data_IF_747901397348
#
_entry.id   IF_747901397348
#
_cell.length_a   1.000
_cell.length_b   1.000
_cell.length_c   1.000
_cell.angle_alpha   90.00
_cell.angle_beta   90.00
_cell.angle_gamma   90.00
#
_symmetry.space_group_name_H-M   'P 1'
#
loop_
_entity.id
_entity.type
_entity.pdbx_description
1 polymer ?
#
# COMPACT_ATOMS: atom_id res chain seq x y z
N UNK A 1 11.20 7.31 57.18
CA UNK A 1 10.63 6.90 56.18
C UNK A 1 9.94 5.47 56.24
N UNK A 2 8.10 5.25 56.81
CA UNK A 2 7.62 4.11 56.74
C UNK A 2 7.22 3.00 55.60
N UNK A 3 7.28 1.88 55.66
CA UNK A 3 7.46 1.13 54.52
C UNK A 3 5.79 1.50 54.10
N UNK A 4 4.52 1.67 54.62
CA UNK A 4 3.73 2.03 54.06
C UNK A 4 3.57 3.19 53.36
N UNK A 5 4.74 4.14 53.08
CA UNK A 5 4.88 5.59 52.59
C UNK A 5 5.92 5.15 51.05
N UNK A 6 7.03 4.19 51.03
CA UNK A 6 7.21 3.72 50.11
C UNK A 6 6.14 3.14 48.74
N UNK A 7 4.94 2.56 49.32
CA UNK A 7 4.19 1.45 48.49
C UNK A 7 3.16 2.31 47.68
N UNK A 8 3.32 3.21 48.64
CA UNK A 8 2.17 4.70 47.95
C UNK A 8 2.87 5.58 46.95
N UNK A 9 3.96 5.47 47.13
CA UNK A 9 5.02 6.15 46.17
C UNK A 9 5.25 5.33 45.05
N UNK A 10 5.35 3.99 45.34
CA UNK A 10 5.73 2.69 44.26
C UNK A 10 4.23 2.79 42.99
N UNK A 11 3.15 2.77 43.78
CA UNK A 11 1.86 2.73 42.94
C UNK A 11 1.77 4.18 42.19
N UNK A 12 1.96 5.35 42.99
CA UNK A 12 1.81 6.78 41.97
C UNK A 12 2.68 6.88 40.86
N UNK A 13 3.95 5.85 40.85
CA UNK A 13 4.76 5.98 39.76
C UNK A 13 4.68 4.92 38.81
N UNK A 14 3.65 3.87 38.97
CA UNK A 14 3.18 2.95 38.23
C UNK A 14 2.29 3.29 37.44
N UNK A 15 1.24 4.32 38.44
CA UNK A 15 -0.02 5.27 37.50
C UNK A 15 0.99 6.60 36.52
N UNK A 16 1.83 7.01 36.58
CA UNK A 16 2.54 7.70 36.03
C UNK A 16 2.84 7.08 34.37
N UNK A 17 4.19 6.24 34.61
CA UNK A 17 4.38 5.32 33.29
C UNK A 17 3.51 4.84 32.90
N UNK A 18 2.02 4.10 33.65
CA UNK A 18 1.10 3.73 32.46
C UNK A 18 0.41 5.38 31.98
N UNK A 19 0.14 6.25 32.39
CA UNK A 19 -0.60 7.31 31.59
C UNK A 19 0.53 7.64 30.14
N UNK A 20 1.82 8.04 30.74
CA UNK A 20 2.86 8.10 29.94
C UNK A 20 2.61 7.24 28.67
N UNK A 21 2.36 6.09 28.79
CA UNK A 21 2.65 5.19 27.86
C UNK A 21 1.15 5.03 27.06
N UNK A 22 0.32 5.20 28.06
CA UNK A 22 -0.87 5.75 26.93
C UNK A 22 -0.75 7.05 26.17
N UNK A 23 -0.46 7.85 26.52
CA UNK A 23 0.05 9.09 25.80
C UNK A 23 0.61 8.92 24.84
N UNK A 24 1.83 7.57 24.89
CA UNK A 24 2.70 7.76 23.11
C UNK A 24 2.04 7.00 22.77
N UNK A 25 1.35 6.34 22.78
CA UNK A 25 0.48 4.92 22.05
C UNK A 25 -0.59 6.01 21.02
N UNK A 26 -1.36 7.16 21.63
CA UNK A 26 -1.91 8.09 21.28
C UNK A 26 -1.58 8.48 20.67
N UNK A 27 -0.05 9.04 20.38
CA UNK A 27 0.48 10.05 19.52
C UNK A 27 1.03 9.14 18.47
N UNK A 28 1.55 8.01 18.68
CA UNK A 28 1.52 6.84 17.49
C UNK A 28 0.60 6.71 16.59
N UNK A 29 -0.70 6.43 17.41
CA UNK A 29 -1.98 6.25 16.59
C UNK A 29 -2.70 7.14 15.38
N UNK A 30 -2.05 8.44 16.38
CA UNK A 30 -2.42 9.79 15.31
C UNK A 30 -1.63 9.83 14.00
N UNK A 31 -0.02 9.70 14.56
CA UNK A 31 0.59 9.99 13.29
C UNK A 31 0.34 8.92 12.13
N UNK A 32 0.18 7.55 12.43
CA UNK A 32 -0.05 6.09 11.20
C UNK A 32 -1.26 6.72 10.73
N UNK A 33 -2.88 7.37 11.61
CA UNK A 33 -3.56 7.16 11.08
C UNK A 33 -3.87 8.61 9.89
N UNK A 34 -2.70 9.64 10.27
CA UNK A 34 -2.43 10.97 9.58
C UNK A 34 -1.83 10.41 7.81
N UNK A 35 -0.82 9.35 8.15
CA UNK A 35 0.00 8.89 7.34
C UNK A 35 -1.21 8.07 6.25
N UNK A 36 -1.59 7.14 6.80
CA UNK A 36 -2.54 6.31 6.10
C UNK A 36 -3.67 6.88 5.63
N UNK A 37 -4.19 7.97 6.07
CA UNK A 37 -5.50 8.42 5.95
C UNK A 37 -6.94 7.63 6.55
N UNK A 38 -6.59 6.94 7.55
CA UNK A 38 -7.88 5.88 7.91
C UNK A 38 -8.35 6.35 9.24
N UNK A 39 -9.61 6.35 8.58
CA UNK A 39 -10.87 6.35 9.43
C UNK A 39 -10.55 5.93 10.69
N UNK A 40 -10.16 6.50 11.95
CA UNK A 40 -9.93 6.34 12.82
C UNK A 40 -11.39 5.37 13.88
N UNK A 41 -12.64 5.73 13.54
CA UNK A 41 -13.96 5.37 13.93
C UNK A 41 -14.21 4.38 13.50
N UNK A 42 -13.79 3.45 12.30
CA UNK A 42 -13.91 2.71 11.41
C UNK A 42 -12.82 1.71 11.91
N UNK A 43 -11.97 1.93 12.15
CA UNK A 43 -10.57 1.25 12.82
C UNK A 43 -10.85 1.06 14.01
N UNK A 44 -11.72 1.72 15.33
CA UNK A 44 -12.11 1.04 16.84
C UNK A 44 -13.18 0.17 16.01
N UNK A 45 -14.24 0.30 15.44
CA UNK A 45 -15.04 -0.36 15.05
C UNK A 45 -14.97 -1.97 14.60
N UNK A 46 -13.93 -2.07 13.44
CA UNK A 46 -13.15 -3.19 13.01
C UNK A 46 -12.17 -4.48 14.37
N UNK A 47 -11.51 -3.38 15.07
CA UNK A 47 -10.33 -4.25 15.89
C UNK A 47 -10.69 -4.29 17.17
N UNK A 48 -11.71 -3.03 17.60
CA UNK A 48 -11.82 -2.89 19.52
C UNK A 48 -13.50 -3.96 19.77
N UNK A 49 -14.04 -4.13 18.37
CA UNK A 49 -15.49 -4.89 18.25
C UNK A 49 -15.60 -6.17 17.77
N UNK A 50 -14.59 -6.94 17.40
CA UNK A 50 -14.98 -7.93 17.52
C UNK A 50 -15.82 -9.19 18.60
N UNK A 51 -16.61 -9.48 18.47
CA UNK A 51 -17.49 -10.13 19.00
C UNK A 51 -17.35 -10.99 19.95
N UNK A 52 -16.20 -11.90 19.71
CA UNK A 52 -15.56 -13.21 19.97
C UNK A 52 -14.55 -12.78 21.51
N UNK A 53 -14.78 -11.39 22.09
CA UNK A 53 -14.21 -11.23 23.28
C UNK A 53 -14.64 -10.41 24.25
N UNK A 54 -15.89 -10.02 24.08
CA UNK A 54 -16.86 -9.37 24.66
C UNK A 54 -17.37 -10.03 26.01
N UNK A 55 -17.17 -11.09 25.56
CA UNK A 55 -18.07 -12.10 26.71
C UNK A 55 -16.59 -12.40 28.41
N UNK A 56 -15.96 -11.47 28.42
CA UNK A 56 -15.22 -11.10 29.49
C UNK A 56 -15.73 -10.08 30.58
N UNK A 57 -16.39 -9.08 30.48
CA UNK A 57 -16.98 -8.13 30.88
C UNK A 57 -17.78 -8.39 32.10
N UNK A 58 -18.30 -9.12 32.20
CA UNK A 58 -18.92 -9.67 33.27
C UNK A 58 -18.37 -9.92 34.67
N UNK A 59 -17.28 -10.43 34.29
CA UNK A 59 -16.39 -11.44 36.07
C UNK A 59 -14.91 -10.94 36.24
N UNK A 60 -14.43 -9.91 35.80
CA UNK A 60 -13.09 -9.38 36.51
C UNK A 60 -13.07 -7.56 36.55
N UNK A 61 -12.45 -7.58 37.93
CA UNK A 61 -12.14 -6.49 38.91
C UNK A 61 -12.06 -4.83 38.29
N UNK A 62 -12.19 -3.85 38.27
CA UNK A 62 -12.26 -2.11 38.07
C UNK A 62 -10.66 -1.77 38.31
N UNK A 63 -9.40 -3.04 38.17
CA UNK A 63 -8.45 -2.91 38.23
C UNK A 63 -7.74 -3.25 36.77
N UNK A 64 -8.50 -4.48 36.22
CA UNK A 64 -7.95 -4.46 35.10
C UNK A 64 -8.76 -3.90 33.74
N UNK A 65 -9.26 -3.05 33.65
CA UNK A 65 -10.00 -2.26 33.01
C UNK A 65 -9.15 -0.96 32.65
N UNK A 66 -8.27 -0.42 33.49
CA UNK A 66 -6.91 0.07 32.87
C UNK A 66 -5.49 -0.40 32.17
N UNK A 67 -5.40 -1.49 32.51
CA UNK A 67 -4.76 -2.62 32.10
C UNK A 67 -4.75 -3.11 30.61
N UNK A 68 -6.64 -3.52 30.43
CA UNK A 68 -6.98 -3.64 29.20
C UNK A 68 -7.23 -2.55 28.32
N UNK A 69 -7.23 -1.65 28.45
CA UNK A 69 -7.42 -0.26 27.35
C UNK A 69 -5.99 -0.19 27.10
N UNK A 70 -4.81 -0.36 27.88
CA UNK A 70 -3.53 -0.18 27.22
C UNK A 70 -3.03 -0.68 26.28
N UNK A 71 -3.65 -2.62 27.01
CA UNK A 71 -3.04 -3.78 26.06
C UNK A 71 -4.38 -3.32 24.03
N UNK A 72 -5.15 -3.11 24.84
CA UNK A 72 -5.61 -2.92 23.13
C UNK A 72 -5.23 -1.45 22.05
N UNK A 73 -4.70 -0.44 22.87
CA UNK A 73 -4.21 0.40 22.63
C UNK A 73 -2.44 0.14 21.60
N UNK A 74 -2.02 -0.47 22.83
CA UNK A 74 -0.74 -1.14 22.21
C UNK A 74 -1.44 -2.52 20.90
N UNK A 75 -2.37 -3.17 20.72
CA UNK A 75 -2.60 -3.98 19.83
C UNK A 75 -3.01 -2.68 18.12
N UNK A 76 -3.58 -1.54 18.73
CA UNK A 76 -3.56 -1.09 17.62
C UNK A 76 -2.65 -0.25 16.82
N UNK A 77 -2.09 -0.20 18.17
CA UNK A 77 -0.80 0.92 17.07
C UNK A 77 0.45 -0.35 16.93
N UNK A 78 0.36 -1.62 17.22
CA UNK A 78 1.04 -2.76 16.10
C UNK A 78 0.00 -2.61 14.86
N UNK A 79 -0.91 -3.05 14.46
CA UNK A 79 -1.87 -3.03 13.56
C UNK A 79 -1.77 -2.33 12.51
N UNK A 80 -1.76 -0.78 13.12
CA UNK A 80 -1.53 0.05 12.04
C UNK A 80 -0.18 0.47 11.79
N UNK A 81 1.14 -0.25 12.42
CA UNK A 81 2.15 -0.03 12.28
C UNK A 81 2.43 -0.98 10.98
N UNK A 82 1.81 -2.60 11.16
CA UNK A 82 2.10 -3.38 10.49
C UNK A 82 1.32 -3.29 8.61
N UNK A 83 0.07 -2.04 9.15
CA UNK A 83 -0.79 -1.66 7.63
C UNK A 83 0.18 -0.71 6.96
N UNK A 84 1.02 0.48 7.61
CA UNK A 84 2.12 0.98 7.11
C UNK A 84 2.85 0.38 6.33
N UNK A 85 3.61 -0.63 6.89
CA UNK A 85 4.58 -2.02 6.38
C UNK A 85 4.10 -2.17 4.98
N UNK A 86 2.67 -2.99 5.35
CA UNK A 86 2.32 -3.08 3.96
C UNK A 86 1.94 -2.39 2.79
N UNK A 87 1.29 -0.98 3.16
CA UNK A 87 1.21 0.03 1.78
C UNK A 87 2.54 0.22 1.66
N UNK A 88 3.51 0.43 2.20
CA UNK A 88 4.67 1.10 2.49
C UNK A 88 5.46 -0.15 0.38
N UNK A 89 4.97 -1.39 1.40
CA UNK A 89 5.90 -2.75 0.29
C UNK A 89 5.50 -2.64 -0.40
N UNK A 90 4.14 -2.34 -1.26
CA UNK A 90 2.85 -2.71 -1.96
C UNK A 90 3.35 -1.38 -3.10
N UNK A 91 3.63 0.39 -2.81
CA UNK A 91 3.97 1.02 -3.11
C UNK A 91 5.49 0.97 -4.05
N UNK A 92 6.25 0.04 -3.13
CA UNK A 92 8.24 -0.33 -3.70
C UNK A 92 7.96 -1.34 -4.50
N UNK A 93 7.06 -2.30 -4.74
CA UNK A 93 6.72 -3.03 -5.59
C UNK A 93 6.22 -2.79 -6.56
N UNK A 94 5.33 -2.08 -6.69
CA UNK A 94 5.13 -1.25 -8.11
C UNK A 94 5.95 -0.37 -8.73
N UNK A 95 6.69 0.71 -7.72
CA UNK A 95 7.53 1.35 -8.16
C UNK A 95 9.32 0.40 -8.79
N UNK A 96 9.34 -0.72 -8.55
CA UNK A 96 10.02 -1.58 -8.76
C UNK A 96 9.46 -2.09 -9.92
N UNK A 97 8.36 -2.45 -10.27
CA UNK A 97 7.61 -2.95 -11.78
C UNK A 97 7.62 -2.00 -13.04
N UNK A 98 7.62 -0.70 -11.96
CA UNK A 98 7.66 0.62 -13.35
C UNK A 98 9.14 0.04 -13.63
N UNK A 99 10.20 0.70 -13.10
CA UNK A 99 11.75 0.28 -13.40
C UNK A 99 11.97 -0.79 -14.33
N UNK A 100 11.60 -2.10 -13.95
CA UNK A 100 11.52 -3.20 -14.54
C UNK A 100 10.90 -2.88 -16.51
N UNK A 101 9.55 -2.17 -15.86
CA UNK A 101 9.09 -1.85 -17.40
C UNK A 101 10.12 -0.81 -18.61
N UNK A 102 10.48 -0.20 -17.85
CA UNK A 102 11.31 1.03 -18.23
C UNK A 102 12.67 0.28 -19.28
N UNK A 103 13.77 -0.70 -18.28
CA UNK A 103 14.46 -1.26 -18.72
C UNK A 103 13.94 -2.15 -19.86
N UNK A 104 12.93 -2.63 -19.73
CA UNK A 104 12.21 -4.29 -20.83
C UNK A 104 12.11 -3.18 -22.49
N UNK A 105 11.71 -2.15 -21.98
CA UNK A 105 11.17 -1.40 -23.42
C UNK A 105 11.92 -0.09 -23.55
N UNK A 106 13.27 0.46 -23.23
CA UNK A 106 14.09 1.13 -23.51
C UNK A 106 13.65 2.94 -23.14
N UNK A 107 12.33 2.86 -22.74
CA UNK A 107 11.43 4.06 -22.61
C UNK A 107 12.69 5.26 -21.96
N UNK A 108 12.23 6.09 -23.12
CA UNK A 108 13.25 7.65 -22.96
C UNK A 108 12.63 8.38 -21.48
N UNK A 109 13.57 9.25 -20.80
CA UNK A 109 13.62 10.13 -19.61
C UNK A 109 12.33 10.50 -19.71
N UNK A 110 11.89 11.19 -21.02
CA UNK A 110 10.53 12.52 -21.01
C UNK A 110 9.21 11.43 -20.12
N UNK A 111 9.39 10.08 -20.88
CA UNK A 111 8.16 9.25 -20.52
C UNK A 111 8.40 9.13 -19.10
N UNK A 112 9.60 8.86 -18.31
CA UNK A 112 9.96 8.46 -16.83
C UNK A 112 9.20 9.67 -15.98
N UNK A 113 9.33 10.62 -16.04
CA UNK A 113 8.74 11.57 -15.30
C UNK A 113 7.34 11.76 -14.01
N UNK A 114 6.38 11.06 -14.67
CA UNK A 114 5.05 10.84 -14.68
C UNK A 114 4.92 10.23 -13.76
N UNK A 115 5.98 8.64 -13.63
CA UNK A 115 6.53 7.88 -12.39
C UNK A 115 7.10 8.52 -11.40
N UNK A 116 7.57 9.28 -11.68
CA UNK A 116 8.98 9.77 -10.25
C UNK A 116 7.98 9.39 -8.85
N UNK A 117 6.76 10.10 -8.54
CA UNK A 117 6.40 9.67 -7.32
C UNK A 117 6.78 8.51 -6.78
N UNK A 118 6.45 7.56 -7.33
CA UNK A 118 6.07 5.92 -6.82
C UNK A 118 7.33 5.68 -6.95
N UNK A 119 8.44 5.71 -7.89
CA UNK A 119 9.81 5.53 -7.89
C UNK A 119 10.68 6.25 -6.48
N UNK A 120 10.18 7.44 -6.17
CA UNK A 120 10.80 7.64 -4.74
C UNK A 120 10.55 6.70 -3.52
N UNK A 121 9.65 6.04 -3.30
CA UNK A 121 9.33 5.08 -2.64
C UNK A 121 10.33 4.21 -2.32
N UNK A 122 10.85 3.62 -3.19
CA UNK A 122 11.47 2.50 -3.48
C UNK A 122 12.73 2.44 -2.05
N UNK A 123 13.37 3.34 -2.63
CA UNK A 123 14.61 4.21 -1.27
C UNK A 123 14.39 4.28 -0.13
N UNK A 124 12.49 4.21 0.39
CA UNK A 124 12.70 4.93 1.58
C UNK A 124 11.86 3.70 2.62
N UNK A 125 12.41 4.27 4.14
CA UNK A 125 12.26 3.02 5.06
C UNK A 125 10.94 3.23 5.96
N UNK A 126 10.07 2.38 6.60
CA UNK A 126 8.68 2.98 6.71
C UNK A 126 9.18 3.74 8.17
N UNK A 127 10.07 4.48 8.54
CA UNK A 127 9.73 5.33 10.11
C UNK A 127 9.76 6.66 9.26
N UNK A 128 10.61 6.80 8.17
CA UNK A 128 10.47 8.16 7.38
C UNK A 128 9.52 8.68 6.75
N UNK A 129 8.50 7.41 6.47
CA UNK A 129 7.46 8.40 5.75
C UNK A 129 6.02 8.72 7.07
N UNK A 130 6.46 10.03 6.43
CA UNK A 130 5.71 10.97 7.53
C UNK A 130 4.66 12.29 7.58
N UNK A 131 4.90 11.78 5.85
CA UNK A 131 3.46 12.83 5.20
C UNK A 131 2.62 11.87 5.34
N UNK A 132 1.53 13.35 5.49
CA UNK A 132 0.00 12.73 5.45
C UNK A 132 -0.61 12.37 4.40
N UNK A 133 -1.14 11.29 4.25
CA UNK A 133 -1.91 10.64 3.25
C UNK A 133 -1.15 10.66 2.24
N UNK A 134 0.52 10.08 2.31
CA UNK A 134 1.06 9.37 1.44
C UNK A 134 1.13 8.08 0.94
N UNK A 135 0.50 7.02 2.06
CA UNK A 135 -0.06 5.75 2.25
C UNK A 135 -1.26 5.47 2.02
N UNK A 136 -2.38 6.42 0.96
CA UNK A 136 -3.37 5.98 1.17
C UNK A 136 -3.68 4.92 0.10
N UNK A 137 -4.94 4.07 0.03
CA UNK A 137 -5.36 3.37 -0.66
C UNK A 137 -6.10 3.21 -2.07
N UNK A 138 -6.24 4.81 -2.08
CA UNK A 138 -6.52 5.46 -3.38
C UNK A 138 -5.24 5.62 -3.88
N UNK A 139 -4.48 6.69 -3.57
CA UNK A 139 -3.01 6.22 -4.35
C UNK A 139 -2.40 5.24 -4.87
N UNK A 140 -2.63 4.11 -3.97
CA UNK A 140 -1.79 2.82 -4.48
C UNK A 140 -3.08 2.18 -5.55
N UNK A 141 -3.85 2.26 -5.54
CA UNK A 141 -5.52 1.91 -6.66
C UNK A 141 -4.59 2.62 -7.79
N UNK A 142 -4.46 3.64 -7.78
CA UNK A 142 -4.52 4.97 -8.80
C UNK A 142 -3.00 4.52 -9.04
N UNK A 143 -2.02 4.04 -8.77
CA UNK A 143 -1.01 3.87 -8.88
C UNK A 143 -0.89 2.18 -9.93
N UNK A 144 -1.72 1.51 -9.64
CA UNK A 144 -2.04 0.11 -9.83
C UNK A 144 -2.38 0.56 -11.02
N UNK A 145 -3.42 1.13 -11.31
CA UNK A 145 -4.09 1.16 -12.72
C UNK A 145 -3.00 1.63 -14.05
N UNK A 146 -2.88 3.11 -13.52
CA UNK A 146 -1.87 3.34 -13.85
C UNK A 146 -0.04 2.48 -14.80
N UNK A 147 -0.46 1.54 -14.03
CA UNK A 147 1.06 0.86 -14.01
C UNK A 147 0.37 -0.39 -15.52
N UNK A 148 -1.14 -0.29 -15.31
CA UNK A 148 -1.30 -2.01 -16.01
C UNK A 148 -1.46 -0.93 -17.30
N UNK A 149 -2.17 0.20 -17.25
CA UNK A 149 -2.43 1.08 -18.46
C UNK A 149 -1.18 1.11 -18.87
N UNK A 150 0.03 1.30 -18.48
CA UNK A 150 1.54 1.73 -19.52
C UNK A 150 2.25 0.48 -19.52
N UNK A 151 1.74 -0.99 -19.05
CA UNK A 151 2.23 -2.10 -19.61
C UNK A 151 1.11 -2.68 -20.68
N UNK A 152 -0.03 -2.09 -20.82
CA UNK A 152 -0.44 -2.16 -22.09
C UNK A 152 -0.24 -1.62 -23.08
N UNK A 153 -0.14 -0.62 -22.88
CA UNK A 153 0.75 0.46 -23.98
C UNK A 153 1.30 0.18 -24.66
N UNK A 154 2.44 -0.57 -23.54
CA UNK A 154 4.10 -0.88 -24.34
C UNK A 154 3.97 -2.27 -24.79
N UNK A 155 2.97 -2.73 -24.31
CA UNK A 155 2.95 -4.19 -25.29
C UNK A 155 1.98 -3.84 -26.55
N UNK A 156 1.06 -3.13 -26.58
CA UNK A 156 0.53 -2.72 -27.92
C UNK A 156 1.24 -2.40 -28.56
N UNK A 157 2.46 -1.52 -28.27
CA UNK A 157 3.68 -0.65 -29.48
C UNK A 157 4.56 -2.14 -29.37
N UNK A 158 4.84 -3.37 -28.86
CA UNK A 158 6.07 -3.64 -28.84
C UNK A 158 5.22 -4.45 -30.93
N UNK A 159 3.85 -5.54 -30.24
CA UNK A 159 3.19 -6.22 -31.13
C UNK A 159 3.13 -5.42 -32.32
N UNK A 160 3.00 -3.82 -32.35
CA UNK A 160 2.67 -3.04 -33.72
C UNK A 160 3.99 -3.42 -34.16
N UNK A 161 4.93 -3.25 -33.81
CA UNK A 161 6.52 -3.27 -33.97
C UNK A 161 6.84 -4.52 -34.79
N UNK A 162 6.59 -5.07 -34.04
CA UNK A 162 7.23 -7.37 -34.31
C UNK A 162 6.21 -7.38 -35.63
N UNK A 163 4.72 -6.77 -36.00
CA UNK A 163 3.89 -7.23 -36.88
C UNK A 163 4.62 -5.83 -37.88
N UNK A 164 5.09 -5.22 -38.13
CA UNK A 164 5.33 -4.44 -38.94
C UNK A 164 6.83 -5.02 -39.87
N UNK A 165 8.12 -5.35 -38.41
CA UNK A 165 8.70 -6.47 -38.66
C UNK A 165 8.43 -7.50 -39.96
N UNK A 166 7.62 -8.29 -39.54
CA UNK A 166 7.56 -9.47 -40.27
C UNK A 166 6.58 -9.08 -41.43
N UNK A 167 6.10 -7.41 -41.76
CA UNK A 167 5.88 -7.76 -43.05
C UNK A 167 6.61 -6.80 -43.63
N UNK A 168 7.73 -6.16 -43.73
CA UNK A 168 8.69 -5.68 -44.22
C UNK A 168 9.60 -7.16 -44.69
N UNK A 169 9.83 -8.27 -43.44
CA UNK A 169 10.49 -9.61 -44.31
C UNK A 169 9.73 -9.93 -45.09
N UNK A 170 8.04 -9.98 -45.24
CA UNK A 170 7.01 -10.43 -46.06
C UNK A 170 7.22 -10.56 -47.71
N UNK A 171 6.97 -8.94 -47.47
CA UNK A 171 7.51 -8.40 -48.68
C UNK A 171 9.09 -8.43 -49.45
N UNK A 172 10.01 -8.88 -48.73
CA UNK A 172 11.36 -8.80 -49.44
C UNK A 172 11.45 -10.78 -49.80
N UNK A 173 10.58 -11.39 -48.84
CA UNK A 173 11.07 -12.45 -49.43
C UNK A 173 9.62 -12.53 -50.81
N UNK A 174 8.73 -11.62 -51.34
CA UNK A 174 7.36 -12.12 -52.10
C UNK A 174 7.09 -13.44 -51.49
N UNK A 175 6.86 -13.44 -50.29
CA UNK A 175 5.51 -14.18 -49.94
C UNK A 175 4.05 -13.04 -50.11
N UNK A 176 3.09 -13.77 -50.83
CA UNK A 176 1.93 -12.59 -50.87
C UNK A 176 0.80 -13.50 -49.25
N UNK A 177 0.48 -12.46 -48.35
CA UNK A 177 0.20 -12.59 -47.15
C UNK A 177 -1.01 -11.48 -47.18
N UNK A 178 -2.37 -12.11 -46.56
CA UNK A 178 -2.98 -10.77 -45.83
C UNK A 178 -2.58 -9.95 -44.59
N UNK A 179 -1.41 -9.12 -44.68
CA UNK A 179 -1.11 -8.57 -43.79
C UNK A 179 -2.25 -7.56 -43.20
N UNK A 180 -2.90 -6.89 -44.04
CA UNK A 180 -3.89 -5.77 -43.51
C UNK A 180 -5.21 -6.61 -42.66
N UNK A 181 -5.55 -7.28 -43.24
CA UNK A 181 -6.54 -8.59 -42.10
C UNK A 181 -5.88 -9.10 -40.97
N UNK A 182 -4.79 -10.07 -41.05
CA UNK A 182 -3.60 -9.81 -39.84
C UNK A 182 -3.49 -9.38 -38.86
N UNK A 183 -3.25 -7.68 -39.76
CA UNK A 183 -3.13 -6.18 -38.49
C UNK A 183 -4.79 -5.89 -37.90
N UNK A 184 -5.17 -6.07 -38.37
CA UNK A 184 -6.71 -5.92 -38.13
C UNK A 184 -7.21 -6.79 -37.11
N UNK A 185 -7.23 -8.33 -36.54
CA UNK A 185 -7.44 -9.01 -36.27
C UNK A 185 -6.41 -8.51 -34.93
N UNK A 186 -5.22 -8.67 -35.15
CA UNK A 186 -4.59 -8.27 -33.85
C UNK A 186 -4.66 -7.02 -33.12
N UNK A 187 -5.14 -6.24 -33.98
CA UNK A 187 -5.51 -4.76 -33.43
C UNK A 187 -7.04 -4.96 -32.61
N UNK A 188 -7.31 -5.89 -32.95
CA UNK A 188 -8.49 -6.11 -32.34
C UNK A 188 -8.66 -6.97 -30.97
N UNK A 189 -8.15 -8.11 -30.85
CA UNK A 189 -7.56 -9.29 -29.89
C UNK A 189 -7.07 -8.17 -29.00
N UNK A 190 -6.16 -7.26 -29.15
CA UNK A 190 -5.30 -6.49 -28.28
C UNK A 190 -5.99 -5.37 -27.45
N UNK A 191 -7.19 -5.13 -28.05
CA UNK A 191 -8.34 -3.71 -27.61
C UNK A 191 -9.26 -4.68 -26.59
N UNK A 192 -9.38 -5.88 -26.84
CA UNK A 192 -10.38 -6.59 -26.41
C UNK A 192 -10.09 -7.57 -25.09
N UNK A 193 -8.60 -7.97 -25.01
CA UNK A 193 -7.43 -8.10 -23.83
C UNK A 193 -7.57 -6.98 -22.86
N UNK A 194 -7.15 -6.06 -23.31
CA UNK A 194 -6.88 -4.62 -22.83
C UNK A 194 -8.23 -4.06 -22.00
N UNK A 195 -9.36 -3.96 -22.41
CA UNK A 195 -10.86 -3.57 -21.99
C UNK A 195 -10.93 -4.90 -20.57
N UNK A 196 -10.48 -6.35 -20.93
CA UNK A 196 -10.89 -7.30 -19.66
C UNK A 196 -10.21 -7.29 -18.75
N UNK A 197 -8.91 -6.64 -18.67
CA UNK A 197 -7.88 -6.12 -17.24
C UNK A 197 -8.72 -4.87 -16.66
N UNK A 198 -9.24 -3.86 -17.05
CA UNK A 198 -9.28 -2.63 -16.72
C UNK A 198 -11.05 -2.73 -16.00
N UNK A 199 -11.44 -3.86 -16.34
CA UNK A 199 -12.72 -3.73 -15.61
C UNK A 199 -12.38 -4.78 -14.63
#
# INVERSE_FOLDING_TARGET
>A
MTAKRLRELKLVLQGFQREKKISDNIKSIHEFSDVLSVDLSKMVDEVLIHPSLCSSFANSQLNNISDFSSSRLEEAVDSLKQEKERRLRKLQDLGSTVIELWNTFDTPADERERFDPITTFISVIVDDVTTQGSLTLDIIKQDKVEIEKLKASKMKKLVLEKQKELEEINKSTHIYVDTQTARHILITSLEFGLNSVLI
#
